data_IF_766168389000
#
_entry.id   IF_766168389000
#
_cell.length_a   1.000
_cell.length_b   1.000
_cell.length_c   1.000
_cell.angle_alpha   90.00
_cell.angle_beta   90.00
_cell.angle_gamma   90.00
#
_symmetry.space_group_name_H-M   'P 1'
#
loop_
_entity.id
_entity.type
_entity.pdbx_description
1 polymer ?
2 non-polymer ?
3 non-polymer ?
4 water ?
#
# COMPACT_ATOMS: atom_id res chain seq x y z
N UNK A 14 -12.64 21.28 24.54
CA UNK A 14 -12.10 19.92 24.83
C UNK A 14 -13.19 18.86 24.80
N UNK A 15 -14.31 19.15 24.14
CA UNK A 15 -15.39 18.17 24.09
C UNK A 15 -15.03 17.01 23.18
N UNK A 16 -15.79 15.92 23.30
CA UNK A 16 -15.55 14.72 22.51
C UNK A 16 -15.61 14.87 20.99
N UNK A 17 -16.69 15.50 20.48
CA UNK A 17 -16.81 15.67 19.02
C UNK A 17 -15.58 16.34 18.41
N UNK A 18 -15.07 17.37 19.09
CA UNK A 18 -13.89 18.08 18.61
C UNK A 18 -12.64 17.21 18.67
N UNK A 19 -12.55 16.39 19.71
CA UNK A 19 -11.40 15.50 19.87
C UNK A 19 -11.38 14.46 18.75
N UNK A 20 -12.56 13.99 18.36
CA UNK A 20 -12.68 13.00 17.30
C UNK A 20 -12.05 13.49 15.99
N UNK A 21 -12.47 14.68 15.55
CA UNK A 21 -11.95 15.27 14.31
C UNK A 21 -10.54 15.82 14.46
N UNK A 22 -10.21 16.26 15.67
CA UNK A 22 -8.89 16.82 15.93
C UNK A 22 -7.78 15.81 15.69
N UNK A 23 -8.09 14.54 15.92
CA UNK A 23 -7.10 13.48 15.72
C UNK A 23 -6.64 13.46 14.26
N UNK A 24 -7.59 13.54 13.33
CA UNK A 24 -7.27 13.51 11.90
C UNK A 24 -6.55 14.77 11.43
N UNK A 25 -6.89 15.90 12.02
CA UNK A 25 -6.29 17.17 11.66
C UNK A 25 -4.80 17.18 11.92
N UNK A 26 -4.31 16.19 12.65
CA UNK A 26 -2.89 16.12 12.95
C UNK A 26 -2.09 15.48 11.82
N UNK A 27 -2.78 14.91 10.84
CA UNK A 27 -2.11 14.29 9.70
C UNK A 27 -2.08 15.23 8.51
N UNK A 28 -1.04 15.12 7.69
CA UNK A 28 -0.94 15.97 6.51
C UNK A 28 -2.03 15.62 5.49
N UNK A 29 -2.45 16.62 4.72
CA UNK A 29 -3.50 16.46 3.71
C UNK A 29 -3.50 15.11 2.98
N UNK A 30 -2.45 14.86 2.21
CA UNK A 30 -2.36 13.62 1.47
C UNK A 30 -2.23 12.36 2.30
N UNK A 31 -2.36 12.49 3.61
CA UNK A 31 -2.25 11.33 4.50
C UNK A 31 -3.53 11.04 5.31
N UNK A 32 -4.65 11.65 4.94
CA UNK A 32 -5.89 11.40 5.66
C UNK A 32 -6.63 10.20 5.05
N UNK A 33 -7.26 9.41 5.90
CA UNK A 33 -7.95 8.20 5.48
C UNK A 33 -9.28 8.46 4.76
N UNK A 34 -9.91 9.60 5.05
CA UNK A 34 -11.17 9.96 4.42
C UNK A 34 -11.30 11.49 4.42
N UNK A 35 -12.17 12.05 3.58
CA UNK A 35 -12.30 13.50 3.51
C UNK A 35 -12.58 14.16 4.85
N UNK A 36 -11.88 15.26 5.13
CA UNK A 36 -12.09 15.97 6.40
C UNK A 36 -13.54 16.45 6.41
N UNK A 37 -14.11 16.61 5.22
CA UNK A 37 -15.49 17.05 5.07
C UNK A 37 -16.46 16.03 5.63
N UNK A 38 -16.19 14.75 5.37
CA UNK A 38 -17.04 13.67 5.86
C UNK A 38 -16.87 13.58 7.38
N UNK A 39 -15.63 13.77 7.84
CA UNK A 39 -15.33 13.72 9.26
C UNK A 39 -16.05 14.83 10.03
N UNK A 40 -16.12 16.01 9.43
CA UNK A 40 -16.79 17.12 10.09
C UNK A 40 -18.30 16.94 10.17
N UNK A 41 -18.86 16.18 9.23
CA UNK A 41 -20.30 15.91 9.26
C UNK A 41 -20.52 14.91 10.38
N UNK A 42 -19.57 14.00 10.55
CA UNK A 42 -19.67 13.02 11.63
C UNK A 42 -19.60 13.79 12.95
N UNK A 43 -18.74 14.79 13.02
CA UNK A 43 -18.61 15.60 14.24
C UNK A 43 -19.96 16.24 14.55
N UNK A 44 -20.59 16.77 13.52
CA UNK A 44 -21.90 17.42 13.66
C UNK A 44 -22.91 16.43 14.22
N UNK A 45 -22.98 15.25 13.61
CA UNK A 45 -23.90 14.22 14.08
C UNK A 45 -23.59 13.84 15.52
N UNK A 46 -22.31 13.77 15.86
CA UNK A 46 -21.93 13.43 17.23
C UNK A 46 -22.52 14.43 18.21
N UNK A 47 -22.45 15.71 17.86
CA UNK A 47 -23.00 16.77 18.71
C UNK A 47 -24.50 16.63 18.87
N UNK A 48 -25.17 16.14 17.83
CA UNK A 48 -26.61 15.96 17.87
C UNK A 48 -26.98 14.99 19.00
N UNK A 49 -26.04 14.14 19.37
CA UNK A 49 -26.27 13.20 20.46
C UNK A 49 -26.94 11.87 20.19
N UNK A 50 -27.46 11.68 18.99
CA UNK A 50 -28.13 10.42 18.66
C UNK A 50 -27.07 9.37 18.32
N UNK A 51 -26.66 8.61 19.31
CA UNK A 51 -25.62 7.58 19.16
C UNK A 51 -25.95 6.56 18.07
N UNK A 52 -27.24 6.32 17.87
CA UNK A 52 -27.68 5.36 16.86
C UNK A 52 -27.20 5.85 15.49
N UNK A 53 -27.59 7.07 15.14
CA UNK A 53 -27.22 7.66 13.87
C UNK A 53 -25.72 7.92 13.78
N UNK A 54 -25.12 8.30 14.90
CA UNK A 54 -23.68 8.58 14.94
C UNK A 54 -22.86 7.33 14.65
N UNK A 55 -23.15 6.24 15.35
CA UNK A 55 -22.40 4.99 15.14
C UNK A 55 -22.57 4.53 13.69
N UNK A 56 -23.79 4.68 13.17
CA UNK A 56 -24.07 4.26 11.81
C UNK A 56 -23.22 5.06 10.82
N UNK A 57 -23.11 6.37 11.04
CA UNK A 57 -22.32 7.23 10.16
C UNK A 57 -20.83 6.86 10.19
N UNK A 58 -20.32 6.53 11.39
CA UNK A 58 -18.92 6.15 11.52
C UNK A 58 -18.70 4.80 10.83
N UNK A 59 -19.63 3.87 11.04
CA UNK A 59 -19.52 2.55 10.42
C UNK A 59 -19.59 2.67 8.91
N UNK A 60 -20.38 3.63 8.41
CA UNK A 60 -20.49 3.83 6.97
C UNK A 60 -19.14 4.32 6.41
N UNK A 61 -18.49 5.23 7.14
CA UNK A 61 -17.20 5.76 6.71
C UNK A 61 -16.19 4.61 6.62
N UNK A 62 -16.18 3.75 7.63
CA UNK A 62 -15.29 2.60 7.67
C UNK A 62 -15.60 1.63 6.54
N UNK A 63 -16.88 1.46 6.24
CA UNK A 63 -17.28 0.55 5.19
C UNK A 63 -16.78 1.05 3.83
N UNK A 64 -16.88 2.36 3.61
CA UNK A 64 -16.43 2.94 2.35
C UNK A 64 -14.94 2.71 2.15
N UNK A 65 -14.17 2.91 3.22
CA UNK A 65 -12.73 2.69 3.14
C UNK A 65 -12.42 1.21 2.94
N UNK A 66 -12.96 0.36 3.80
CA UNK A 66 -12.71 -1.07 3.74
C UNK A 66 -13.18 -1.76 2.44
N UNK A 67 -14.34 -1.37 1.94
CA UNK A 67 -14.91 -1.98 0.75
C UNK A 67 -14.31 -1.52 -0.58
N UNK A 68 -13.49 -0.48 -0.54
CA UNK A 68 -12.91 0.05 -1.78
C UNK A 68 -12.11 -0.99 -2.56
N UNK A 69 -12.50 -1.17 -3.82
CA UNK A 69 -11.81 -2.10 -4.70
C UNK A 69 -11.07 -1.31 -5.78
N UNK A 70 -9.84 -1.71 -6.08
CA UNK A 70 -9.04 -1.05 -7.10
C UNK A 70 -8.71 -2.04 -8.21
N UNK A 71 -9.06 -1.69 -9.44
CA UNK A 71 -8.79 -2.55 -10.59
C UNK A 71 -7.80 -1.83 -11.49
N UNK A 72 -6.58 -2.36 -11.57
CA UNK A 72 -5.54 -1.75 -12.38
C UNK A 72 -5.25 -2.50 -13.68
N UNK A 73 -5.42 -1.82 -14.81
CA UNK A 73 -5.15 -2.44 -16.10
C UNK A 73 -3.70 -2.23 -16.48
N UNK A 74 -3.02 -3.31 -16.86
CA UNK A 74 -1.62 -3.25 -17.26
C UNK A 74 -1.54 -3.79 -18.70
N UNK A 75 -1.15 -2.92 -19.63
CA UNK A 75 -1.06 -3.32 -21.03
C UNK A 75 0.32 -3.03 -21.62
N UNK A 76 0.61 -3.65 -22.76
CA UNK A 76 1.89 -3.47 -23.42
C UNK A 76 2.26 -4.71 -24.22
N UNK A 77 3.30 -4.62 -25.04
CA UNK A 77 3.73 -5.76 -25.85
C UNK A 77 4.26 -6.90 -24.99
N UNK A 78 4.16 -8.11 -25.53
CA UNK A 78 4.67 -9.28 -24.85
C UNK A 78 6.15 -9.05 -24.55
N UNK A 79 6.61 -9.46 -23.37
CA UNK A 79 8.00 -9.30 -23.02
C UNK A 79 8.41 -7.93 -22.50
N UNK A 80 7.48 -6.99 -22.46
CA UNK A 80 7.80 -5.64 -21.97
C UNK A 80 7.97 -5.61 -20.45
N UNK A 81 7.45 -6.62 -19.76
CA UNK A 81 7.57 -6.67 -18.32
C UNK A 81 6.28 -6.47 -17.56
N UNK A 82 5.16 -6.83 -18.17
CA UNK A 82 3.87 -6.67 -17.53
C UNK A 82 3.72 -7.61 -16.33
N UNK A 83 4.01 -8.88 -16.55
CA UNK A 83 3.91 -9.88 -15.47
C UNK A 83 4.82 -9.52 -14.30
N UNK A 84 6.05 -9.12 -14.62
CA UNK A 84 7.00 -8.75 -13.59
C UNK A 84 6.54 -7.55 -12.76
N UNK A 85 6.02 -6.53 -13.45
CA UNK A 85 5.53 -5.32 -12.79
C UNK A 85 4.43 -5.71 -11.81
N UNK A 86 3.50 -6.53 -12.29
CA UNK A 86 2.38 -6.99 -11.48
C UNK A 86 2.84 -7.78 -10.26
N UNK A 87 3.84 -8.64 -10.44
CA UNK A 87 4.35 -9.42 -9.32
C UNK A 87 5.08 -8.53 -8.32
N UNK A 88 5.86 -7.59 -8.83
CA UNK A 88 6.61 -6.69 -7.97
C UNK A 88 5.69 -5.88 -7.06
N UNK A 89 4.67 -5.24 -7.63
CA UNK A 89 3.76 -4.44 -6.81
C UNK A 89 3.00 -5.29 -5.79
N UNK A 90 2.79 -6.57 -6.11
CA UNK A 90 2.10 -7.49 -5.21
C UNK A 90 3.07 -8.09 -4.19
N UNK A 91 4.37 -7.82 -4.37
CA UNK A 91 5.37 -8.34 -3.46
C UNK A 91 5.57 -9.84 -3.61
N UNK A 92 5.36 -10.34 -4.82
CA UNK A 92 5.50 -11.76 -5.11
C UNK A 92 6.65 -12.03 -6.08
N UNK A 93 7.39 -13.11 -5.85
CA UNK A 93 8.48 -13.47 -6.74
C UNK A 93 7.92 -14.08 -8.02
N UNK A 94 8.62 -13.89 -9.13
CA UNK A 94 8.15 -14.42 -10.41
C UNK A 94 7.99 -15.93 -10.45
N UNK A 95 8.57 -16.62 -9.46
CA UNK A 95 8.47 -18.08 -9.44
C UNK A 95 7.55 -18.63 -8.34
N UNK A 96 6.87 -17.74 -7.62
CA UNK A 96 5.95 -18.15 -6.57
C UNK A 96 4.58 -18.43 -7.15
N UNK A 97 3.70 -19.03 -6.34
CA UNK A 97 2.34 -19.34 -6.79
C UNK A 97 1.54 -18.05 -6.78
N UNK A 98 0.54 -17.98 -7.66
CA UNK A 98 -0.29 -16.79 -7.73
C UNK A 98 0.37 -15.68 -8.52
N UNK A 99 1.67 -15.86 -8.79
CA UNK A 99 2.42 -14.87 -9.54
C UNK A 99 2.11 -14.99 -11.03
N UNK A 100 2.08 -13.85 -11.73
CA UNK A 100 1.81 -13.86 -13.15
C UNK A 100 3.05 -14.49 -13.80
N UNK A 101 2.86 -15.61 -14.49
CA UNK A 101 3.97 -16.30 -15.13
C UNK A 101 4.70 -15.42 -16.13
N UNK A 102 5.97 -15.15 -15.87
CA UNK A 102 6.76 -14.32 -16.77
C UNK A 102 7.20 -15.12 -18.00
N UNK A 103 6.71 -14.70 -19.16
CA UNK A 103 7.05 -15.39 -20.40
C UNK A 103 5.91 -15.40 -21.40
N UNK A 104 6.27 -15.39 -22.69
CA UNK A 104 5.27 -15.39 -23.77
C UNK A 104 4.21 -16.46 -23.55
N UNK A 109 -5.41 -14.22 -27.11
CA UNK A 109 -5.69 -14.52 -25.72
C UNK A 109 -6.53 -13.40 -25.09
N UNK A 110 -6.75 -13.48 -23.78
CA UNK A 110 -7.55 -12.48 -23.08
C UNK A 110 -6.92 -12.00 -21.77
N UNK A 111 -7.60 -11.08 -21.10
CA UNK A 111 -7.12 -10.49 -19.84
C UNK A 111 -7.14 -11.49 -18.68
N UNK A 112 -6.25 -11.29 -17.71
CA UNK A 112 -6.15 -12.17 -16.56
C UNK A 112 -5.95 -11.33 -15.28
N UNK A 113 -6.79 -11.55 -14.27
CA UNK A 113 -6.68 -10.80 -13.01
C UNK A 113 -5.71 -11.45 -12.02
N UNK A 114 -5.07 -10.60 -11.22
CA UNK A 114 -4.12 -11.07 -10.20
C UNK A 114 -4.35 -10.21 -8.97
N UNK A 115 -4.99 -10.80 -7.97
CA UNK A 115 -5.28 -10.10 -6.73
C UNK A 115 -4.04 -10.00 -5.86
N UNK A 116 -3.97 -8.95 -5.05
CA UNK A 116 -2.85 -8.78 -4.15
C UNK A 116 -3.04 -9.88 -3.10
N UNK A 117 -1.96 -10.56 -2.68
CA UNK A 117 -2.01 -11.64 -1.69
C UNK A 117 -2.56 -11.28 -0.31
N UNK A 118 -2.33 -10.05 0.12
CA UNK A 118 -2.79 -9.61 1.44
C UNK A 118 -4.02 -8.72 1.39
N UNK A 119 -4.14 -7.94 0.32
CA UNK A 119 -5.27 -7.01 0.15
C UNK A 119 -6.03 -7.42 -1.10
N UNK A 120 -6.95 -8.38 -0.97
CA UNK A 120 -7.76 -8.90 -2.08
C UNK A 120 -8.48 -7.82 -2.89
N UNK A 121 -8.73 -6.67 -2.25
CA UNK A 121 -9.42 -5.57 -2.91
C UNK A 121 -8.55 -4.79 -3.88
N UNK A 122 -7.30 -5.24 -4.04
CA UNK A 122 -6.37 -4.62 -4.98
C UNK A 122 -6.16 -5.67 -6.06
N UNK A 123 -6.61 -5.39 -7.27
CA UNK A 123 -6.52 -6.34 -8.37
C UNK A 123 -5.81 -5.79 -9.59
N UNK A 124 -4.80 -6.50 -10.05
CA UNK A 124 -4.04 -6.12 -11.24
C UNK A 124 -4.48 -6.99 -12.41
N UNK A 125 -4.78 -6.35 -13.54
CA UNK A 125 -5.21 -7.08 -14.72
C UNK A 125 -4.14 -7.04 -15.80
N UNK A 126 -3.69 -8.22 -16.24
CA UNK A 126 -2.70 -8.31 -17.29
C UNK A 126 -3.47 -8.36 -18.61
N UNK A 127 -3.34 -7.33 -19.43
CA UNK A 127 -4.06 -7.30 -20.71
C UNK A 127 -3.13 -7.62 -21.88
N UNK A 128 -3.62 -8.40 -22.85
CA UNK A 128 -2.77 -8.73 -24.01
C UNK A 128 -2.47 -7.42 -24.72
N UNK A 129 -1.25 -7.25 -25.22
CA UNK A 129 -0.89 -6.02 -25.91
C UNK A 129 -1.77 -5.83 -27.14
N UNK A 130 -2.12 -4.58 -27.44
CA UNK A 130 -2.97 -4.29 -28.60
C UNK A 130 -2.29 -4.80 -29.87
N UNK A 131 -0.96 -4.70 -29.90
CA UNK A 131 -0.20 -5.15 -31.06
C UNK A 131 -0.39 -6.62 -31.38
N UNK A 132 -0.85 -7.40 -30.42
CA UNK A 132 -1.07 -8.83 -30.65
C UNK A 132 -2.49 -9.06 -31.17
N UNK A 133 -3.25 -7.99 -31.35
CA UNK A 133 -4.62 -8.10 -31.84
C UNK A 133 -4.76 -7.34 -33.16
N UNK A 134 -5.90 -7.50 -33.81
CA UNK A 134 -6.17 -6.81 -35.08
C UNK A 134 -7.15 -5.66 -34.83
N UNK A 135 -7.26 -5.25 -33.57
CA UNK A 135 -8.19 -4.19 -33.19
C UNK A 135 -7.60 -2.79 -33.07
N UNK A 136 -8.38 -1.78 -33.51
CA UNK A 136 -7.96 -0.37 -33.46
C UNK A 136 -8.08 -0.01 -31.97
N UNK A 137 -7.44 1.09 -31.53
CA UNK A 137 -7.48 1.52 -30.12
C UNK A 137 -8.83 1.47 -29.41
N UNK A 138 -9.88 2.00 -30.04
CA UNK A 138 -11.21 2.01 -29.42
C UNK A 138 -11.81 0.62 -29.24
N UNK A 139 -11.74 -0.22 -30.28
CA UNK A 139 -12.28 -1.57 -30.20
C UNK A 139 -11.51 -2.38 -29.14
N UNK A 140 -10.21 -2.18 -29.11
CA UNK A 140 -9.35 -2.89 -28.15
C UNK A 140 -9.81 -2.61 -26.72
N UNK A 141 -9.98 -1.33 -26.40
CA UNK A 141 -10.40 -0.92 -25.06
C UNK A 141 -11.77 -1.50 -24.68
N UNK A 142 -12.71 -1.49 -25.63
CA UNK A 142 -14.03 -2.03 -25.32
C UNK A 142 -13.92 -3.53 -25.07
N UNK A 143 -13.15 -4.23 -25.90
CA UNK A 143 -12.96 -5.66 -25.75
C UNK A 143 -12.37 -5.99 -24.38
N UNK A 144 -11.46 -5.14 -23.92
CA UNK A 144 -10.80 -5.34 -22.63
C UNK A 144 -11.62 -4.87 -21.42
N UNK A 145 -12.85 -4.45 -21.67
CA UNK A 145 -13.74 -3.99 -20.60
C UNK A 145 -13.21 -2.73 -19.90
N UNK A 146 -12.86 -1.75 -20.72
CA UNK A 146 -12.35 -0.46 -20.29
C UNK A 146 -12.98 0.16 -19.04
N UNK A 147 -14.30 0.19 -18.97
CA UNK A 147 -14.98 0.80 -17.84
C UNK A 147 -14.80 0.12 -16.47
N UNK A 148 -14.22 -1.08 -16.47
CA UNK A 148 -14.01 -1.79 -15.20
C UNK A 148 -12.75 -1.36 -14.45
N UNK A 149 -11.89 -0.57 -15.09
CA UNK A 149 -10.64 -0.15 -14.44
C UNK A 149 -10.63 1.25 -13.87
N UNK A 150 -9.82 1.42 -12.83
CA UNK A 150 -9.66 2.71 -12.16
C UNK A 150 -8.61 3.53 -12.90
N UNK A 151 -7.59 2.83 -13.41
CA UNK A 151 -6.55 3.50 -14.20
C UNK A 151 -5.73 2.50 -14.99
N UNK A 152 -5.04 2.99 -16.02
CA UNK A 152 -4.24 2.15 -16.90
C UNK A 152 -2.76 2.38 -16.77
N UNK A 153 -1.98 1.30 -16.87
CA UNK A 153 -0.53 1.37 -16.84
C UNK A 153 -0.12 0.86 -18.22
N UNK A 154 0.57 1.70 -18.98
CA UNK A 154 1.03 1.31 -20.32
C UNK A 154 2.54 1.11 -20.25
N UNK A 155 2.96 -0.13 -20.43
CA UNK A 155 4.37 -0.49 -20.32
C UNK A 155 5.13 -0.79 -21.60
N UNK A 156 6.38 -0.35 -21.64
CA UNK A 156 7.28 -0.60 -22.76
C UNK A 156 8.68 -0.76 -22.17
N UNK A 157 9.45 -1.70 -22.72
CA UNK A 157 10.79 -1.95 -22.24
C UNK A 157 11.83 -1.12 -23.00
N UNK A 158 11.42 -0.49 -24.10
CA UNK A 158 12.34 0.32 -24.89
C UNK A 158 11.72 1.69 -25.19
N UNK A 159 11.17 1.86 -26.39
CA UNK A 159 10.54 3.12 -26.74
C UNK A 159 9.04 2.87 -26.88
N UNK A 160 8.24 3.92 -26.78
CA UNK A 160 6.80 3.77 -26.89
C UNK A 160 6.34 3.93 -28.34
N UNK A 161 5.75 2.87 -28.87
CA UNK A 161 5.29 2.86 -30.25
C UNK A 161 3.93 3.53 -30.43
N UNK A 162 3.57 3.77 -31.69
CA UNK A 162 2.30 4.40 -32.04
C UNK A 162 1.12 3.71 -31.35
N UNK A 163 1.17 2.39 -31.32
CA UNK A 163 0.14 1.57 -30.68
C UNK A 163 -0.15 2.04 -29.27
N UNK A 164 0.91 2.04 -28.45
CA UNK A 164 0.82 2.43 -27.04
C UNK A 164 0.30 3.85 -26.89
N UNK A 165 0.86 4.75 -27.69
CA UNK A 165 0.48 6.15 -27.64
C UNK A 165 -0.98 6.38 -28.02
N UNK A 166 -1.47 5.68 -29.04
CA UNK A 166 -2.86 5.84 -29.45
C UNK A 166 -3.84 5.32 -28.40
N UNK A 167 -3.45 4.26 -27.71
CA UNK A 167 -4.29 3.70 -26.65
C UNK A 167 -4.42 4.77 -25.58
N UNK A 168 -3.29 5.41 -25.25
CA UNK A 168 -3.27 6.45 -24.24
C UNK A 168 -4.23 7.58 -24.61
N UNK A 169 -4.14 8.04 -25.86
CA UNK A 169 -5.01 9.11 -26.32
C UNK A 169 -6.49 8.72 -26.19
N UNK A 170 -6.82 7.48 -26.55
CA UNK A 170 -8.19 7.00 -26.47
C UNK A 170 -8.67 6.95 -25.00
N UNK A 171 -7.79 6.49 -24.12
CA UNK A 171 -8.10 6.40 -22.70
C UNK A 171 -8.38 7.82 -22.17
N UNK A 172 -7.48 8.74 -22.51
CA UNK A 172 -7.61 10.12 -22.08
C UNK A 172 -8.91 10.71 -22.60
N UNK A 173 -9.26 10.39 -23.85
CA UNK A 173 -10.48 10.91 -24.45
C UNK A 173 -11.71 10.38 -23.73
N UNK A 174 -11.60 9.20 -23.13
CA UNK A 174 -12.73 8.61 -22.41
C UNK A 174 -12.74 9.01 -20.94
N UNK A 175 -11.91 10.00 -20.60
CA UNK A 175 -11.83 10.53 -19.24
C UNK A 175 -11.31 9.60 -18.15
N UNK A 176 -10.29 8.80 -18.47
CA UNK A 176 -9.71 7.92 -17.47
C UNK A 176 -8.21 8.19 -17.42
N UNK A 177 -7.58 7.91 -16.27
CA UNK A 177 -6.15 8.17 -16.11
C UNK A 177 -5.25 7.03 -16.60
N UNK A 178 -4.11 7.41 -17.18
CA UNK A 178 -3.13 6.45 -17.70
C UNK A 178 -1.75 6.89 -17.26
N UNK A 179 -0.81 5.95 -17.23
CA UNK A 179 0.56 6.24 -16.83
C UNK A 179 1.51 5.42 -17.69
N UNK A 180 2.53 6.07 -18.25
CA UNK A 180 3.51 5.38 -19.06
C UNK A 180 4.64 4.87 -18.16
N UNK A 181 4.95 3.59 -18.26
CA UNK A 181 6.01 3.01 -17.44
C UNK A 181 7.05 2.36 -18.35
N UNK A 182 8.28 2.85 -18.27
CA UNK A 182 9.37 2.33 -19.10
C UNK A 182 10.19 1.41 -18.22
N UNK A 183 10.08 0.12 -18.47
CA UNK A 183 10.78 -0.89 -17.68
C UNK A 183 12.18 -1.22 -18.17
N UNK A 184 12.84 -2.11 -17.44
CA UNK A 184 14.18 -2.59 -17.76
C UNK A 184 15.26 -1.52 -17.88
N UNK A 185 15.10 -0.39 -17.20
CA UNK A 185 16.11 0.66 -17.29
C UNK A 185 17.44 0.18 -16.72
N UNK A 186 17.39 -0.79 -15.81
CA UNK A 186 18.60 -1.32 -15.22
C UNK A 186 19.46 -1.97 -16.30
N UNK A 187 18.79 -2.64 -17.25
CA UNK A 187 19.48 -3.31 -18.35
C UNK A 187 20.18 -2.30 -19.25
N UNK A 188 19.55 -1.15 -19.45
CA UNK A 188 20.15 -0.11 -20.27
C UNK A 188 21.41 0.42 -19.61
N UNK A 189 21.32 0.71 -18.32
CA UNK A 189 22.46 1.23 -17.60
C UNK A 189 23.61 0.24 -17.55
N UNK A 190 23.30 -1.02 -17.30
CA UNK A 190 24.32 -2.07 -17.22
C UNK A 190 25.07 -2.22 -18.54
N UNK A 191 24.33 -2.35 -19.63
CA UNK A 191 24.93 -2.52 -20.94
C UNK A 191 25.76 -1.32 -21.38
N UNK A 192 25.29 -0.12 -21.11
CA UNK A 192 26.01 1.08 -21.49
C UNK A 192 27.25 1.34 -20.63
N UNK A 193 27.15 1.00 -19.34
CA UNK A 193 28.24 1.22 -18.40
C UNK A 193 29.30 0.14 -18.37
N UNK A 194 28.94 -1.07 -18.80
CA UNK A 194 29.87 -2.20 -18.78
C UNK A 194 31.29 -1.86 -19.26
N UNK A 195 32.26 -2.03 -18.38
CA UNK A 195 33.65 -1.76 -18.72
C UNK A 195 34.04 -0.30 -18.87
N UNK A 196 33.11 0.60 -18.64
CA UNK A 196 33.39 2.03 -18.75
C UNK A 196 34.05 2.56 -17.46
N UNK A 197 34.78 3.67 -17.55
CA UNK A 197 35.44 4.26 -16.37
C UNK A 197 34.39 4.71 -15.35
N UNK A 198 34.83 4.92 -14.11
CA UNK A 198 33.94 5.35 -13.04
C UNK A 198 33.18 6.61 -13.44
N UNK A 199 33.79 7.41 -14.31
CA UNK A 199 33.19 8.65 -14.76
C UNK A 199 31.91 8.49 -15.57
N UNK A 200 31.62 7.27 -16.04
CA UNK A 200 30.40 7.05 -16.81
C UNK A 200 29.20 7.58 -16.04
N UNK A 201 28.37 8.38 -16.70
CA UNK A 201 27.21 8.98 -16.05
C UNK A 201 25.92 8.18 -16.20
N UNK A 202 25.65 7.32 -15.23
CA UNK A 202 24.45 6.49 -15.25
C UNK A 202 23.17 7.31 -15.11
N UNK A 203 23.23 8.36 -14.30
CA UNK A 203 22.05 9.21 -14.11
C UNK A 203 21.60 9.86 -15.42
N UNK A 204 22.57 10.30 -16.22
CA UNK A 204 22.28 10.94 -17.51
C UNK A 204 21.47 10.03 -18.44
N UNK A 205 21.77 8.74 -18.41
CA UNK A 205 21.05 7.79 -19.25
C UNK A 205 19.54 7.90 -18.96
N UNK A 206 19.18 7.96 -17.68
CA UNK A 206 17.78 8.06 -17.27
C UNK A 206 17.18 9.38 -17.70
N UNK A 207 17.88 10.47 -17.41
CA UNK A 207 17.40 11.81 -17.77
C UNK A 207 17.15 11.89 -19.28
N UNK A 208 18.05 11.32 -20.07
CA UNK A 208 17.89 11.36 -21.53
C UNK A 208 16.64 10.58 -21.98
N UNK A 209 16.47 9.37 -21.44
CA UNK A 209 15.31 8.56 -21.82
C UNK A 209 14.00 9.25 -21.46
N UNK A 210 13.93 9.84 -20.26
CA UNK A 210 12.71 10.51 -19.84
C UNK A 210 12.34 11.64 -20.78
N UNK A 211 13.29 12.54 -21.02
CA UNK A 211 13.05 13.69 -21.90
C UNK A 211 12.67 13.26 -23.32
N UNK A 212 13.35 12.24 -23.84
CA UNK A 212 13.07 11.76 -25.18
C UNK A 212 11.65 11.21 -25.29
N UNK A 213 11.22 10.46 -24.26
CA UNK A 213 9.88 9.91 -24.25
C UNK A 213 8.83 11.02 -24.23
N UNK A 214 9.03 12.00 -23.35
CA UNK A 214 8.09 13.11 -23.26
C UNK A 214 7.98 13.92 -24.55
N UNK A 215 9.11 14.19 -25.20
CA UNK A 215 9.07 14.94 -26.45
C UNK A 215 8.24 14.14 -27.44
N UNK A 216 8.46 12.83 -27.48
CA UNK A 216 7.72 11.96 -28.39
C UNK A 216 6.22 11.98 -28.10
N UNK A 217 5.85 11.87 -26.83
CA UNK A 217 4.44 11.89 -26.44
C UNK A 217 3.76 13.18 -26.87
N UNK A 218 4.38 14.31 -26.53
CA UNK A 218 3.81 15.61 -26.87
C UNK A 218 3.76 15.81 -28.37
N UNK A 219 4.78 15.32 -29.06
CA UNK A 219 4.82 15.43 -30.51
C UNK A 219 3.58 14.72 -31.06
N UNK A 220 3.18 13.65 -30.38
CA UNK A 220 2.03 12.84 -30.79
C UNK A 220 0.67 13.27 -30.23
N UNK A 221 0.61 14.45 -29.62
CA UNK A 221 -0.67 14.93 -29.12
C UNK A 221 -1.03 14.77 -27.65
N UNK A 222 -0.13 14.26 -26.83
CA UNK A 222 -0.44 14.12 -25.41
C UNK A 222 0.30 15.23 -24.69
N UNK A 223 -0.44 16.23 -24.20
CA UNK A 223 0.13 17.39 -23.53
C UNK A 223 0.83 17.13 -22.18
N UNK A 224 0.22 16.30 -21.34
CA UNK A 224 0.79 16.01 -20.03
C UNK A 224 0.94 14.52 -19.81
N UNK A 225 1.92 13.89 -20.48
CA UNK A 225 2.13 12.45 -20.34
C UNK A 225 2.92 12.03 -19.10
N UNK A 226 2.30 11.28 -18.18
CA UNK A 226 3.04 10.86 -16.99
C UNK A 226 4.01 9.75 -17.39
N UNK A 227 5.28 9.92 -17.09
CA UNK A 227 6.29 8.94 -17.45
C UNK A 227 7.13 8.51 -16.25
N UNK A 228 7.32 7.20 -16.11
CA UNK A 228 8.11 6.64 -15.02
C UNK A 228 9.08 5.58 -15.53
N UNK A 229 10.37 5.81 -15.30
CA UNK A 229 11.41 4.87 -15.71
C UNK A 229 11.76 4.05 -14.49
N UNK A 230 11.66 2.73 -14.60
CA UNK A 230 11.95 1.87 -13.46
C UNK A 230 12.45 0.49 -13.84
N UNK A 231 12.73 -0.30 -12.82
CA UNK A 231 13.20 -1.67 -12.98
C UNK A 231 12.41 -2.57 -12.05
N UNK A 232 11.77 -3.60 -12.60
CA UNK A 232 11.00 -4.52 -11.78
C UNK A 232 11.90 -5.32 -10.84
N UNK A 233 13.21 -5.28 -11.09
CA UNK A 233 14.16 -6.01 -10.26
C UNK A 233 14.73 -5.15 -9.13
N UNK A 234 14.33 -3.89 -9.07
CA UNK A 234 14.82 -2.99 -8.03
C UNK A 234 13.72 -1.98 -7.69
N UNK A 235 12.68 -2.44 -7.02
CA UNK A 235 11.54 -1.60 -6.65
C UNK A 235 11.91 -0.38 -5.80
N UNK A 236 13.05 -0.42 -5.14
CA UNK A 236 13.47 0.70 -4.30
C UNK A 236 14.12 1.85 -5.04
N UNK A 237 14.56 1.61 -6.27
CA UNK A 237 15.24 2.66 -7.02
C UNK A 237 14.55 3.17 -8.27
N UNK A 238 15.20 4.12 -8.95
CA UNK A 238 14.67 4.70 -10.17
C UNK A 238 13.35 5.40 -9.85
N UNK A 239 12.37 5.33 -10.76
CA UNK A 239 11.09 6.00 -10.53
C UNK A 239 9.99 5.19 -9.86
N UNK A 240 10.30 4.01 -9.32
CA UNK A 240 9.24 3.24 -8.68
C UNK A 240 8.63 3.97 -7.48
N UNK A 241 9.48 4.53 -6.59
CA UNK A 241 8.93 5.24 -5.44
C UNK A 241 8.01 6.39 -5.87
N UNK A 242 8.45 7.16 -6.86
CA UNK A 242 7.68 8.29 -7.37
C UNK A 242 6.35 7.84 -7.97
N UNK A 243 6.36 6.71 -8.66
CA UNK A 243 5.14 6.18 -9.27
C UNK A 243 4.12 5.85 -8.19
N UNK A 244 4.56 5.20 -7.12
CA UNK A 244 3.65 4.83 -6.04
C UNK A 244 3.03 6.07 -5.40
N UNK A 245 3.83 7.11 -5.18
CA UNK A 245 3.29 8.32 -4.58
C UNK A 245 2.27 9.01 -5.48
N UNK A 246 2.55 9.00 -6.78
CA UNK A 246 1.66 9.63 -7.74
C UNK A 246 0.34 8.86 -7.88
N UNK A 247 0.41 7.53 -7.93
CA UNK A 247 -0.80 6.73 -8.05
C UNK A 247 -1.73 6.96 -6.86
N UNK A 248 -1.15 7.00 -5.66
CA UNK A 248 -1.93 7.23 -4.46
C UNK A 248 -2.53 8.63 -4.48
N UNK A 249 -1.74 9.61 -4.90
CA UNK A 249 -2.21 11.00 -4.96
C UNK A 249 -3.40 11.20 -5.91
N UNK A 250 -3.41 10.49 -7.03
CA UNK A 250 -4.48 10.61 -8.03
C UNK A 250 -5.80 9.97 -7.64
N UNK A 251 -5.75 9.04 -6.70
CA UNK A 251 -6.93 8.30 -6.26
C UNK A 251 -7.85 9.12 -5.36
N UNK A 252 -9.15 8.82 -5.36
CA UNK A 252 -10.07 9.56 -4.48
C UNK A 252 -9.57 9.22 -3.08
N UNK A 253 -9.65 10.18 -2.16
CA UNK A 253 -9.16 9.99 -0.80
C UNK A 253 -9.46 8.65 -0.13
N UNK A 254 -10.74 8.28 -0.06
CA UNK A 254 -11.13 7.03 0.60
C UNK A 254 -10.58 5.74 -0.02
N UNK A 255 -10.15 5.79 -1.28
CA UNK A 255 -9.61 4.60 -1.92
C UNK A 255 -8.12 4.40 -1.64
N UNK A 256 -7.47 5.42 -1.10
CA UNK A 256 -6.03 5.36 -0.83
C UNK A 256 -5.59 4.33 0.20
N UNK A 257 -6.34 4.20 1.29
CA UNK A 257 -5.97 3.26 2.34
C UNK A 257 -5.68 1.82 1.88
N UNK A 258 -6.63 1.20 1.21
CA UNK A 258 -6.43 -0.18 0.75
C UNK A 258 -5.24 -0.32 -0.19
N UNK A 259 -5.05 0.62 -1.09
CA UNK A 259 -3.92 0.53 -2.00
C UNK A 259 -2.62 0.82 -1.25
N UNK A 260 -2.65 1.83 -0.39
CA UNK A 260 -1.46 2.20 0.37
C UNK A 260 -0.89 1.02 1.17
N UNK A 261 -1.74 0.34 1.93
CA UNK A 261 -1.26 -0.77 2.74
C UNK A 261 -0.74 -1.95 1.92
N UNK A 262 -1.12 -2.00 0.64
CA UNK A 262 -0.69 -3.08 -0.25
C UNK A 262 0.69 -2.84 -0.87
N UNK A 263 1.17 -1.60 -0.80
CA UNK A 263 2.45 -1.28 -1.44
C UNK A 263 3.72 -1.86 -0.82
N UNK A 264 4.75 -2.09 -1.65
CA UNK A 264 6.02 -2.64 -1.20
C UNK A 264 6.61 -1.69 -0.16
N UNK A 265 7.18 -2.25 0.91
CA UNK A 265 7.76 -1.46 1.99
C UNK A 265 9.19 -1.05 1.62
N UNK A 266 9.30 -0.12 0.68
CA UNK A 266 10.60 0.32 0.18
C UNK A 266 11.40 1.36 0.98
N UNK A 267 10.72 2.23 1.71
CA UNK A 267 11.42 3.26 2.48
C UNK A 267 10.79 3.52 3.83
N UNK A 268 11.52 4.21 4.70
CA UNK A 268 11.00 4.55 6.01
C UNK A 268 9.76 5.43 5.81
N UNK A 269 9.78 6.25 4.77
CA UNK A 269 8.66 7.14 4.46
C UNK A 269 7.39 6.36 4.15
N UNK A 270 7.52 5.35 3.30
CA UNK A 270 6.38 4.52 2.92
C UNK A 270 5.86 3.76 4.12
N UNK A 271 6.78 3.26 4.94
CA UNK A 271 6.41 2.51 6.15
C UNK A 271 5.66 3.44 7.11
N UNK A 272 6.18 4.65 7.28
CA UNK A 272 5.56 5.61 8.17
C UNK A 272 4.18 6.03 7.66
N UNK A 273 4.07 6.16 6.34
CA UNK A 273 2.79 6.55 5.73
C UNK A 273 1.74 5.46 5.99
N UNK A 274 2.14 4.20 5.90
CA UNK A 274 1.20 3.10 6.16
C UNK A 274 0.70 3.17 7.59
N UNK A 275 1.61 3.42 8.53
CA UNK A 275 1.28 3.53 9.94
C UNK A 275 0.26 4.63 10.16
N UNK A 276 0.48 5.78 9.53
CA UNK A 276 -0.42 6.91 9.67
C UNK A 276 -1.84 6.56 9.22
N UNK A 277 -1.97 5.86 8.10
CA UNK A 277 -3.29 5.45 7.62
C UNK A 277 -3.93 4.46 8.58
N UNK A 278 -3.15 3.47 9.00
CA UNK A 278 -3.65 2.45 9.92
C UNK A 278 -4.03 3.03 11.28
N UNK A 279 -3.35 4.08 11.73
CA UNK A 279 -3.68 4.70 13.02
C UNK A 279 -5.07 5.31 12.95
N UNK A 280 -5.38 5.91 11.81
CA UNK A 280 -6.68 6.52 11.59
C UNK A 280 -7.80 5.49 11.53
N UNK A 281 -7.51 4.32 10.97
CA UNK A 281 -8.56 3.30 10.92
C UNK A 281 -8.88 2.80 12.33
N UNK A 282 -7.86 2.69 13.17
CA UNK A 282 -8.06 2.26 14.55
C UNK A 282 -8.96 3.28 15.27
N UNK A 283 -8.69 4.56 15.03
CA UNK A 283 -9.47 5.64 15.65
C UNK A 283 -10.94 5.54 15.25
N UNK A 284 -11.20 5.36 13.95
CA UNK A 284 -12.58 5.25 13.46
C UNK A 284 -13.26 4.04 14.10
N UNK A 285 -12.58 2.91 14.02
CA UNK A 285 -13.05 1.65 14.56
C UNK A 285 -13.33 1.80 16.07
N UNK A 286 -12.42 2.50 16.77
CA UNK A 286 -12.58 2.71 18.19
C UNK A 286 -13.82 3.51 18.54
N UNK A 287 -14.11 4.56 17.77
CA UNK A 287 -15.28 5.38 18.03
C UNK A 287 -16.56 4.65 17.66
N UNK A 288 -16.49 3.80 16.63
CA UNK A 288 -17.64 3.03 16.19
C UNK A 288 -18.09 2.05 17.27
N UNK A 289 -17.12 1.55 18.05
CA UNK A 289 -17.41 0.61 19.11
C UNK A 289 -17.93 1.31 20.36
N UNK A 290 -17.84 2.64 20.36
CA UNK A 290 -18.27 3.50 21.45
C UNK A 290 -17.20 3.64 22.53
N UNK A 291 -16.99 4.86 22.99
CA UNK A 291 -16.00 5.12 24.03
C UNK A 291 -16.60 4.71 25.37
N UNK A 292 -15.75 4.51 26.36
CA UNK A 292 -16.21 4.12 27.67
C UNK A 292 -15.61 5.02 28.73
N UNK A 293 -16.00 4.83 29.99
CA UNK A 293 -15.47 5.64 31.07
C UNK A 293 -14.53 4.83 31.94
N UNK A 294 -14.28 3.59 31.54
CA UNK A 294 -13.41 2.68 32.28
C UNK A 294 -11.96 2.74 31.77
N UNK A 295 -11.01 2.88 32.69
CA UNK A 295 -9.59 2.93 32.33
C UNK A 295 -9.22 1.58 31.70
N UNK A 296 -8.57 1.61 30.52
CA UNK A 296 -8.16 0.42 29.76
C UNK A 296 -7.25 -0.65 30.36
N UNK A 297 -6.51 -0.31 31.41
CA UNK A 297 -5.60 -1.30 32.00
C UNK A 297 -6.11 -1.96 33.27
N UNK A 298 -7.37 -1.72 33.62
CA UNK A 298 -7.93 -2.27 34.85
C UNK A 298 -8.23 -3.76 34.83
N UNK A 299 -8.55 -4.32 33.67
CA UNK A 299 -8.88 -5.74 33.60
C UNK A 299 -8.23 -6.51 32.45
N UNK A 300 -8.43 -7.83 32.49
CA UNK A 300 -7.92 -8.70 31.45
C UNK A 300 -8.87 -8.56 30.25
N UNK A 301 -8.51 -9.18 29.14
CA UNK A 301 -9.30 -9.11 27.91
C UNK A 301 -10.27 -10.28 27.71
N UNK A 302 -11.36 -10.00 27.01
CA UNK A 302 -12.35 -11.03 26.68
C UNK A 302 -11.62 -11.93 25.69
N UNK A 303 -11.98 -13.20 25.64
CA UNK A 303 -11.33 -14.12 24.72
C UNK A 303 -11.56 -13.69 23.28
N UNK A 304 -12.75 -13.17 22.97
CA UNK A 304 -13.04 -12.71 21.62
C UNK A 304 -12.10 -11.57 21.23
N UNK A 305 -11.84 -10.66 22.17
CA UNK A 305 -10.93 -9.54 21.88
C UNK A 305 -9.51 -10.06 21.70
N UNK A 306 -9.18 -11.11 22.44
CA UNK A 306 -7.86 -11.70 22.36
C UNK A 306 -7.66 -12.30 20.96
N UNK A 307 -8.69 -12.98 20.46
CA UNK A 307 -8.60 -13.59 19.14
C UNK A 307 -8.53 -12.51 18.06
N UNK A 308 -9.26 -11.43 18.25
CA UNK A 308 -9.23 -10.33 17.31
C UNK A 308 -7.83 -9.74 17.24
N UNK A 309 -7.20 -9.58 18.40
CA UNK A 309 -5.85 -9.02 18.45
C UNK A 309 -4.83 -9.91 17.73
N UNK A 310 -4.98 -11.22 17.84
CA UNK A 310 -4.07 -12.14 17.18
C UNK A 310 -4.20 -11.98 15.67
N UNK A 311 -5.43 -11.77 15.21
CA UNK A 311 -5.66 -11.57 13.77
C UNK A 311 -5.09 -10.22 13.35
N UNK A 312 -5.25 -9.22 14.21
CA UNK A 312 -4.74 -7.89 13.92
C UNK A 312 -3.22 -7.92 13.80
N UNK A 313 -2.56 -8.63 14.71
CA UNK A 313 -1.10 -8.72 14.67
C UNK A 313 -0.67 -9.37 13.35
N UNK A 314 -1.34 -10.45 12.96
CA UNK A 314 -0.98 -11.14 11.73
C UNK A 314 -1.14 -10.20 10.53
N UNK A 315 -2.23 -9.46 10.50
CA UNK A 315 -2.48 -8.52 9.40
C UNK A 315 -1.40 -7.45 9.34
N UNK A 316 -1.12 -6.80 10.47
CA UNK A 316 -0.09 -5.77 10.51
C UNK A 316 1.27 -6.31 10.07
N UNK A 317 1.64 -7.47 10.60
CA UNK A 317 2.93 -8.07 10.23
C UNK A 317 3.00 -8.28 8.71
N UNK A 318 1.92 -8.76 8.12
CA UNK A 318 1.91 -9.01 6.68
C UNK A 318 1.97 -7.69 5.89
N UNK A 319 1.21 -6.70 6.33
CA UNK A 319 1.20 -5.41 5.65
C UNK A 319 2.61 -4.83 5.61
N UNK A 320 3.33 -4.95 6.72
CA UNK A 320 4.67 -4.40 6.80
C UNK A 320 5.80 -5.36 6.42
N UNK A 321 5.45 -6.51 5.86
CA UNK A 321 6.47 -7.46 5.43
C UNK A 321 7.30 -8.15 6.50
N UNK A 322 6.78 -8.25 7.71
CA UNK A 322 7.52 -8.94 8.77
C UNK A 322 6.78 -10.20 9.22
N UNK A 323 5.92 -10.71 8.34
CA UNK A 323 5.18 -11.93 8.62
C UNK A 323 6.11 -13.10 8.29
N UNK A 324 5.77 -14.30 8.76
CA UNK A 324 6.58 -15.50 8.52
C UNK A 324 6.96 -15.70 7.06
N UNK A 325 5.95 -15.71 6.19
CA UNK A 325 6.18 -15.92 4.76
C UNK A 325 7.16 -14.90 4.16
N UNK A 326 6.98 -13.63 4.50
CA UNK A 326 7.87 -12.59 3.99
C UNK A 326 9.29 -12.79 4.49
N UNK A 327 9.43 -13.18 5.76
CA UNK A 327 10.76 -13.40 6.33
C UNK A 327 11.46 -14.58 5.66
N UNK A 328 10.71 -15.65 5.41
CA UNK A 328 11.27 -16.82 4.75
C UNK A 328 11.80 -16.43 3.39
N UNK A 329 10.97 -15.73 2.64
CA UNK A 329 11.30 -15.28 1.30
C UNK A 329 12.58 -14.44 1.24
N UNK A 330 12.77 -13.58 2.23
CA UNK A 330 13.95 -12.72 2.27
C UNK A 330 15.24 -13.45 2.62
N UNK A 331 15.23 -14.16 3.75
CA UNK A 331 16.40 -14.87 4.25
C UNK A 331 16.73 -16.21 3.62
N UNK A 332 16.02 -16.57 2.55
CA UNK A 332 16.26 -17.84 1.86
C UNK A 332 17.75 -18.13 1.67
N UNK A 333 18.45 -17.21 0.99
CA UNK A 333 19.86 -17.37 0.71
C UNK A 333 20.81 -16.52 1.57
N UNK A 334 20.25 -15.78 2.52
CA UNK A 334 21.06 -14.93 3.38
C UNK A 334 22.00 -15.73 4.26
N UNK A 335 23.01 -15.07 4.84
CA UNK A 335 23.94 -15.77 5.70
C UNK A 335 23.27 -16.08 7.04
N UNK A 336 22.20 -15.36 7.34
CA UNK A 336 21.40 -15.61 8.54
C UNK A 336 20.03 -16.08 8.08
N UNK A 337 19.57 -17.18 8.64
CA UNK A 337 18.28 -17.76 8.29
C UNK A 337 17.13 -17.06 8.99
N UNK A 338 15.91 -17.53 8.75
CA UNK A 338 14.72 -16.91 9.35
C UNK A 338 14.72 -16.77 10.86
N UNK A 339 15.12 -17.81 11.59
CA UNK A 339 15.13 -17.71 13.04
C UNK A 339 16.05 -16.59 13.51
N UNK A 340 17.15 -16.37 12.80
CA UNK A 340 18.11 -15.32 13.15
C UNK A 340 17.48 -13.95 12.90
N UNK A 341 16.78 -13.84 11.78
CA UNK A 341 16.13 -12.59 11.40
C UNK A 341 15.04 -12.23 12.40
N UNK A 342 14.23 -13.22 12.79
CA UNK A 342 13.14 -12.99 13.74
C UNK A 342 13.66 -12.52 15.09
N UNK A 343 14.83 -13.01 15.48
CA UNK A 343 15.43 -12.65 16.75
C UNK A 343 15.74 -11.14 16.80
N UNK A 344 15.88 -10.53 15.64
CA UNK A 344 16.20 -9.11 15.57
C UNK A 344 15.00 -8.19 15.73
N UNK A 345 13.79 -8.77 15.72
CA UNK A 345 12.59 -7.95 15.86
C UNK A 345 11.70 -8.44 17.00
N UNK A 346 10.67 -7.67 17.32
CA UNK A 346 9.80 -8.00 18.44
C UNK A 346 8.44 -8.63 18.19
N UNK A 347 7.74 -8.24 17.12
CA UNK A 347 6.40 -8.77 16.89
C UNK A 347 6.24 -10.30 16.80
N UNK A 348 7.22 -11.03 16.26
CA UNK A 348 7.06 -12.48 16.17
C UNK A 348 6.94 -13.21 17.53
N UNK A 349 7.48 -12.60 18.58
CA UNK A 349 7.44 -13.21 19.90
C UNK A 349 6.15 -13.02 20.70
N UNK A 350 5.40 -11.96 20.41
CA UNK A 350 4.19 -11.68 21.16
C UNK A 350 3.26 -12.88 21.37
N UNK A 351 2.86 -13.54 20.28
CA UNK A 351 1.95 -14.66 20.39
C UNK A 351 2.55 -16.05 20.26
N UNK A 352 3.79 -16.23 20.73
CA UNK A 352 4.41 -17.55 20.69
C UNK A 352 3.54 -18.35 21.65
N UNK A 353 3.41 -19.68 21.43
CA UNK A 353 2.59 -20.52 22.31
C UNK A 353 2.90 -20.40 23.80
N UNK A 354 1.84 -20.19 24.58
CA UNK A 354 1.93 -20.08 26.03
C UNK A 354 0.51 -20.25 26.57
N UNK A 355 0.34 -20.30 27.88
CA UNK A 355 -1.00 -20.47 28.44
C UNK A 355 -1.78 -19.16 28.31
N UNK A 356 -3.08 -19.19 28.57
CA UNK A 356 -3.88 -17.97 28.43
C UNK A 356 -3.54 -16.92 29.48
N UNK A 357 -3.14 -17.36 30.66
CA UNK A 357 -2.78 -16.44 31.73
C UNK A 357 -1.58 -15.58 31.36
N UNK A 358 -0.55 -16.24 30.83
CA UNK A 358 0.68 -15.54 30.46
C UNK A 358 0.45 -14.48 29.39
N UNK A 359 -0.32 -14.81 28.37
CA UNK A 359 -0.57 -13.84 27.31
C UNK A 359 -1.42 -12.69 27.84
N UNK A 360 -2.36 -12.99 28.75
CA UNK A 360 -3.20 -11.96 29.33
C UNK A 360 -2.35 -11.01 30.17
N UNK A 361 -1.41 -11.58 30.92
CA UNK A 361 -0.54 -10.77 31.75
C UNK A 361 0.39 -9.95 30.86
N UNK A 362 0.84 -10.54 29.77
CA UNK A 362 1.74 -9.83 28.85
C UNK A 362 1.03 -8.63 28.25
N UNK A 363 -0.20 -8.82 27.80
CA UNK A 363 -0.95 -7.71 27.20
C UNK A 363 -1.38 -6.68 28.24
N UNK A 364 -1.66 -7.13 29.46
CA UNK A 364 -2.08 -6.22 30.50
C UNK A 364 -0.94 -5.26 30.85
N UNK A 365 0.29 -5.68 30.57
CA UNK A 365 1.44 -4.83 30.84
C UNK A 365 1.64 -3.86 29.67
N UNK A 366 1.44 -4.35 28.44
CA UNK A 366 1.59 -3.50 27.28
C UNK A 366 0.64 -2.31 27.37
N UNK A 367 -0.59 -2.57 27.81
CA UNK A 367 -1.59 -1.51 27.92
C UNK A 367 -1.17 -0.42 28.90
N UNK A 368 -0.63 -0.82 30.06
CA UNK A 368 -0.20 0.17 31.03
C UNK A 368 0.93 1.00 30.45
N UNK A 369 1.87 0.32 29.79
CA UNK A 369 3.02 0.99 29.19
C UNK A 369 2.63 1.93 28.05
N UNK A 370 1.70 1.52 27.19
CA UNK A 370 1.29 2.38 26.09
C UNK A 370 0.66 3.67 26.64
N UNK A 371 -0.26 3.51 27.57
CA UNK A 371 -0.95 4.67 28.15
C UNK A 371 -0.06 5.57 29.00
N UNK A 372 0.94 5.00 29.67
CA UNK A 372 1.83 5.81 30.49
C UNK A 372 2.69 6.68 29.57
N UNK A 373 3.03 6.14 28.40
CA UNK A 373 3.86 6.86 27.46
C UNK A 373 3.10 7.80 26.51
N UNK A 374 1.88 7.43 26.15
CA UNK A 374 1.10 8.23 25.20
C UNK A 374 -0.16 8.90 25.75
N UNK A 375 -0.55 8.55 26.96
CA UNK A 375 -1.77 9.13 27.50
C UNK A 375 -2.95 8.34 26.96
N UNK A 376 -4.16 8.86 27.15
CA UNK A 376 -5.35 8.16 26.68
C UNK A 376 -5.91 8.66 25.35
N UNK A 377 -5.23 9.66 24.77
CA UNK A 377 -5.62 10.21 23.48
C UNK A 377 -6.98 10.91 23.46
N UNK A 378 -7.62 10.98 24.62
CA UNK A 378 -8.95 11.58 24.72
C UNK A 378 -9.07 12.45 25.97
N UNK A 379 -10.09 13.31 26.00
CA UNK A 379 -10.29 14.20 27.17
C UNK A 379 -10.42 13.33 28.42
N UNK A 380 -10.12 13.91 29.58
CA UNK A 380 -10.19 13.18 30.83
C UNK A 380 -11.49 12.41 31.03
N UNK A 381 -11.35 11.21 31.57
CA UNK A 381 -12.48 10.32 31.87
C UNK A 381 -13.13 9.61 30.69
N UNK A 382 -12.61 9.82 29.47
CA UNK A 382 -13.13 9.14 28.29
C UNK A 382 -12.01 8.25 27.75
N UNK A 383 -12.35 7.04 27.35
CA UNK A 383 -11.34 6.11 26.83
C UNK A 383 -11.87 5.24 25.71
N UNK A 384 -10.96 4.72 24.90
CA UNK A 384 -11.32 3.80 23.83
C UNK A 384 -11.36 2.48 24.59
N UNK A 385 -12.00 1.47 24.02
CA UNK A 385 -12.01 0.18 24.68
C UNK A 385 -10.56 -0.29 24.61
N UNK A 386 -10.13 -1.10 25.58
CA UNK A 386 -8.74 -1.57 25.64
C UNK A 386 -8.12 -2.14 24.37
N UNK A 387 -8.87 -2.98 23.65
CA UNK A 387 -8.35 -3.59 22.44
C UNK A 387 -7.75 -2.59 21.45
N UNK A 388 -8.33 -1.39 21.36
CA UNK A 388 -7.82 -0.41 20.41
C UNK A 388 -6.47 0.17 20.83
N UNK A 389 -6.24 0.37 22.13
CA UNK A 389 -4.94 0.88 22.55
C UNK A 389 -3.92 -0.20 22.23
N UNK A 390 -4.32 -1.46 22.35
CA UNK A 390 -3.44 -2.59 22.07
C UNK A 390 -3.11 -2.66 20.58
N UNK A 391 -4.06 -2.26 19.73
CA UNK A 391 -3.80 -2.26 18.29
C UNK A 391 -2.74 -1.21 17.99
N UNK A 392 -2.82 -0.05 18.66
CA UNK A 392 -1.83 1.01 18.47
C UNK A 392 -0.47 0.50 18.91
N UNK A 393 -0.45 -0.22 20.02
CA UNK A 393 0.80 -0.75 20.54
C UNK A 393 1.43 -1.70 19.53
N UNK A 394 0.64 -2.65 19.03
CA UNK A 394 1.15 -3.62 18.03
C UNK A 394 1.60 -2.90 16.77
N UNK A 395 0.81 -1.91 16.35
CA UNK A 395 1.13 -1.17 15.15
C UNK A 395 2.50 -0.49 15.27
N UNK A 396 2.76 0.15 16.39
CA UNK A 396 4.06 0.81 16.60
C UNK A 396 5.17 -0.24 16.59
N UNK A 397 4.94 -1.34 17.28
CA UNK A 397 5.93 -2.42 17.35
C UNK A 397 6.25 -2.95 15.96
N UNK A 398 5.21 -3.27 15.20
CA UNK A 398 5.40 -3.79 13.86
C UNK A 398 6.06 -2.75 12.94
N UNK A 399 5.69 -1.49 13.12
CA UNK A 399 6.28 -0.45 12.29
C UNK A 399 7.79 -0.38 12.53
N UNK A 400 8.19 -0.43 13.79
CA UNK A 400 9.61 -0.39 14.13
C UNK A 400 10.33 -1.61 13.56
N UNK A 401 9.66 -2.77 13.57
CA UNK A 401 10.26 -3.99 13.04
C UNK A 401 10.47 -3.85 11.53
N UNK A 402 9.54 -3.20 10.84
CA UNK A 402 9.64 -3.02 9.39
C UNK A 402 10.87 -2.19 9.04
N UNK A 403 11.14 -1.15 9.82
CA UNK A 403 12.28 -0.29 9.57
C UNK A 403 13.58 -1.02 9.86
N UNK A 404 13.58 -1.84 10.91
CA UNK A 404 14.76 -2.61 11.27
C UNK A 404 15.07 -3.56 10.12
N UNK A 405 14.04 -4.24 9.62
CA UNK A 405 14.20 -5.18 8.53
C UNK A 405 14.60 -4.50 7.23
N UNK A 406 14.08 -3.30 6.98
CA UNK A 406 14.41 -2.60 5.74
C UNK A 406 15.91 -2.37 5.67
N UNK A 407 16.50 -1.95 6.79
CA UNK A 407 17.94 -1.71 6.84
C UNK A 407 18.71 -2.99 6.50
N UNK A 408 18.26 -4.13 7.04
CA UNK A 408 18.92 -5.40 6.79
C UNK A 408 18.79 -5.82 5.31
N UNK A 409 17.65 -5.53 4.70
CA UNK A 409 17.44 -5.88 3.30
C UNK A 409 18.37 -5.08 2.40
N UNK A 410 18.46 -3.79 2.66
CA UNK A 410 19.30 -2.92 1.85
C UNK A 410 20.78 -3.27 1.92
N UNK A 411 21.24 -3.72 3.09
CA UNK A 411 22.64 -4.10 3.24
C UNK A 411 22.98 -5.36 2.44
N UNK A 412 21.98 -6.21 2.21
CA UNK A 412 22.21 -7.46 1.51
C UNK A 412 21.77 -7.57 0.05
N UNK A 413 20.66 -6.94 -0.30
CA UNK A 413 20.16 -7.03 -1.66
C UNK A 413 20.32 -5.71 -2.42
X LIG B 1 2.10 -10.77 -19.57
X LIG C 1 5.42 -9.77 -20.17
X LIG C 1 5.80 -10.77 -21.16
X LIG C 1 5.04 -8.42 -20.70
X LIG C 1 4.21 -10.11 -19.28
X LIG C 1 6.78 -9.34 -19.26
X LIG C 1 7.63 -10.43 -18.41
X LIG C 1 7.31 -9.79 -17.11
X LIG C 1 7.23 -11.86 -18.46
X LIG C 1 9.13 -10.01 -18.75
X LIG C 1 9.88 -10.39 -19.88
X LIG C 1 11.30 -10.79 -19.41
X LIG C 1 12.17 -9.68 -18.95
X LIG C 1 11.41 -11.76 -18.18
X LIG C 1 12.54 -12.62 -18.50
X LIG C 1 11.68 -10.87 -16.96
X LIG C 1 12.38 -11.50 -15.90
X LIG C 1 12.42 -9.70 -17.56
X LIG C 1 12.03 -8.35 -17.01
X LIG C 1 10.83 -7.72 -16.82
X LIG C 1 10.94 -6.53 -16.30
X LIG C 1 12.30 -6.33 -16.12
X LIG C 1 13.08 -5.23 -15.59
X LIG C 1 12.64 -4.14 -15.16
X LIG C 1 14.49 -5.46 -15.60
X LIG C 1 15.10 -6.64 -16.06
X LIG C 1 16.44 -6.68 -15.99
X LIG C 1 14.38 -7.70 -16.56
X LIG C 1 13.02 -7.46 -16.55
#
# INVERSE_FOLDING_TARGET
>A
MGQLFSSPKSDENNDLPSSFTGYFKKFNTGRKIISQEILNLIELRMRAGNIQLTNSAISDALKEIDSSVLNVAVTGETGSGKSSFINTLRGIGNEEEGAAKTGVVEVTMERHPYKHPNIPNVVFWDLPGIGSTNFPPDTYLEKMKFYEYDFFIIISATRFKKNDIDIAKAISMMKKEFYFVRTKVDSDITNEADGEPQTFDKEKVLQDIRLNCVNTFRENGIAEPPIFLLSNKNVCHYDFPVLMDKLISDLPIYKRHNFMVSLPNITDSVIEKKRQFLKQRIWLEGFAADLVNIIPSLTFLLDSDLETLKKSMKFYRTVFGVDETSLQRLARDWEIEVDQVEAMIKSPAVFKPTDEETIQERLSRYIQEFCLANGYLLPKNSFLKEIFYLKYYFLDMVTEDAKTLLKEICLRN
>B hetero
1 MG MG
>C hetero
1 GDP PB O1B O2B O3B O3A PA O1A O2A O5' C5' C4' O4' C3' O3' C2' O2' C1' N9 C8 N7 C5 C6 O6 N1 C2 N2 N3 C4
#
